data_IF_121579196199
#
_entry.id   IF_121579196199
#
_cell.length_a   1.000
_cell.length_b   1.000
_cell.length_c   1.000
_cell.angle_alpha   90.00
_cell.angle_beta   90.00
_cell.angle_gamma   90.00
#
_symmetry.space_group_name_H-M   'P 1'
#
loop_
_entity.id
_entity.type
_entity.pdbx_description
1 polymer ?
#
# COMPACT_ATOMS: atom_id res chain seq x y z
N UNK A 1 -1.07 2.54 -8.52
CA UNK A 1 -1.09 4.46 -9.68
C UNK A 1 0.08 4.67 -9.09
N UNK A 2 1.13 4.11 -10.06
CA UNK A 2 2.62 5.24 -9.97
C UNK A 2 2.54 6.27 -10.97
N UNK A 3 3.07 7.48 -10.29
CA UNK A 3 3.26 8.73 -10.86
C UNK A 3 4.73 9.42 -10.72
N UNK A 4 5.77 9.03 -11.38
CA UNK A 4 7.20 8.41 -11.60
C UNK A 4 7.84 9.74 -13.01
N UNK A 5 7.39 10.50 -13.56
CA UNK A 5 7.52 11.26 -14.45
C UNK A 5 7.16 12.36 -14.08
N UNK A 6 6.94 13.09 -12.90
CA UNK A 6 6.16 14.14 -12.72
C UNK A 6 4.54 13.82 -13.07
N UNK A 7 3.81 15.12 -12.77
CA UNK A 7 2.30 15.53 -12.75
C UNK A 7 1.14 15.49 -11.91
N UNK A 8 0.41 15.32 -11.86
CA UNK A 8 -1.02 15.66 -11.02
C UNK A 8 -2.00 14.59 -10.90
N UNK A 9 -1.99 14.02 -9.87
CA UNK A 9 -2.92 13.34 -9.90
C UNK A 9 -4.35 13.55 -8.45
N UNK A 10 -5.14 14.26 -8.92
CA UNK A 10 -5.81 14.87 -8.45
C UNK A 10 -7.39 13.97 -8.08
N UNK A 11 -8.31 14.55 -6.46
CA UNK A 11 -9.91 14.08 -6.91
C UNK A 11 -10.45 12.72 -7.58
N UNK A 12 -9.39 11.33 -6.98
CA UNK A 12 -9.78 10.04 -7.57
C UNK A 12 -10.64 9.61 -6.99
N UNK A 13 -11.24 8.58 -7.69
CA UNK A 13 -12.33 7.92 -6.83
C UNK A 13 -12.56 6.56 -7.02
N UNK A 14 -12.28 5.77 -6.29
CA UNK A 14 -11.71 4.17 -6.62
C UNK A 14 -12.94 3.38 -5.94
N UNK A 15 -14.15 3.34 -6.05
CA UNK A 15 -15.20 2.22 -5.69
C UNK A 15 -15.74 0.84 -6.01
N UNK A 16 -16.55 0.01 -4.84
CA UNK A 16 -17.16 -1.31 -5.46
C UNK A 16 -16.86 -1.93 -6.14
N UNK A 17 -15.30 -2.10 -5.37
CA UNK A 17 -14.59 -3.04 -6.90
C UNK A 17 -13.82 -4.60 -5.12
N UNK A 18 -14.00 -5.70 -6.05
CA UNK A 18 -13.87 -7.20 -5.58
C UNK A 18 -12.70 -7.51 -6.39
N UNK A 19 -11.32 -7.99 -5.55
CA UNK A 19 -10.36 -8.32 -5.89
C UNK A 19 -9.63 -9.53 -5.33
N UNK A 20 -8.98 -10.33 -6.72
CA UNK A 20 -7.81 -10.97 -5.77
C UNK A 20 -6.66 -11.13 -6.70
N UNK A 21 -5.63 -10.71 -6.20
CA UNK A 21 -3.75 -10.19 -6.51
C UNK A 21 -3.27 -11.71 -5.96
N UNK A 22 -2.75 -12.13 -7.32
CA UNK A 22 -1.35 -13.47 -7.13
C UNK A 22 0.10 -12.29 -7.75
N UNK A 23 0.92 -13.01 -6.88
CA UNK A 23 1.95 -12.60 -7.73
C UNK A 23 2.85 -13.51 -9.23
N UNK A 24 2.98 -12.59 -10.06
CA UNK A 24 3.19 -14.34 -11.42
C UNK A 24 4.86 -14.26 -11.50
N UNK A 25 5.65 -13.33 -11.66
CA UNK A 25 7.05 -13.24 -11.38
C UNK A 25 7.78 -12.11 -11.57
N UNK A 26 9.23 -12.71 -10.84
CA UNK A 26 10.17 -11.16 -10.35
C UNK A 26 10.52 -10.22 -11.38
N UNK A 27 9.94 -10.63 -12.87
CA UNK A 27 10.31 -9.89 -13.85
C UNK A 27 9.17 -8.63 -14.34
N UNK A 28 8.16 -9.06 -13.02
CA UNK A 28 7.13 -8.03 -13.27
C UNK A 28 7.42 -7.03 -11.97
N UNK A 29 6.77 -5.75 -12.54
CA UNK A 29 6.26 -4.87 -11.54
C UNK A 29 5.69 -4.52 -10.27
N UNK A 30 5.54 -5.01 -9.07
CA UNK A 30 4.46 -5.29 -7.86
C UNK A 30 4.81 -6.36 -7.59
N UNK A 31 3.80 -6.43 -6.64
CA UNK A 31 4.09 -7.84 -5.61
C UNK A 31 2.79 -8.28 -5.10
N UNK A 32 1.61 -8.10 -5.65
CA UNK A 32 0.70 -8.44 -5.57
C UNK A 32 -0.37 -7.84 -4.09
N UNK A 33 0.40 -6.58 -3.75
CA UNK A 33 -0.27 -5.35 -3.35
C UNK A 33 -1.66 -5.25 -3.81
N UNK A 34 -2.77 -4.92 -2.79
CA UNK A 34 -4.46 -4.95 -3.51
C UNK A 34 -4.54 -3.58 -3.71
N UNK A 35 -3.72 -2.61 -3.11
CA UNK A 35 -3.87 -1.23 -3.65
C UNK A 35 -2.09 -0.45 -3.63
N UNK A 36 -2.09 -0.12 -4.26
CA UNK A 36 -0.04 0.80 -4.54
C UNK A 36 -0.17 2.04 -4.79
N UNK A 37 0.24 2.73 -4.05
CA UNK A 37 0.19 4.08 -4.44
C UNK A 37 1.75 4.75 -4.30
N UNK A 38 2.29 5.58 -5.39
CA UNK A 38 3.60 6.13 -5.11
C UNK A 38 3.96 7.29 -6.01
N UNK A 39 4.35 8.28 -5.35
CA UNK A 39 5.42 9.61 -6.24
C UNK A 39 6.63 8.96 -6.19
N UNK A 40 7.44 7.81 -5.91
CA UNK A 40 9.07 7.77 -5.79
C UNK A 40 9.05 7.81 -7.16
N UNK A 41 9.96 8.85 -7.95
CA UNK A 41 10.43 9.48 -8.85
C UNK A 41 10.74 8.67 -9.86
N UNK A 42 11.28 8.56 -11.43
CA UNK A 42 11.91 7.83 -11.81
C UNK A 42 13.67 7.21 -12.06
N UNK A 43 14.23 8.04 -11.47
CA UNK A 43 15.20 8.42 -11.33
C UNK A 43 15.85 9.39 -10.46
N UNK A 44 16.90 9.05 -9.85
CA UNK A 44 17.24 10.20 -8.65
C UNK A 44 17.29 11.77 -9.62
N UNK A 45 16.70 12.47 -8.63
CA UNK A 45 16.70 14.22 -9.39
C UNK A 45 15.16 14.18 -10.36
N UNK A 46 14.96 13.18 -11.00
CA UNK A 46 13.73 13.14 -11.59
C UNK A 46 12.51 14.24 -10.84
N UNK A 47 11.85 14.69 -11.82
CA UNK A 47 10.46 15.57 -10.72
C UNK A 47 9.63 14.37 -10.68
N UNK A 48 9.38 14.53 -9.38
CA UNK A 48 8.20 13.95 -8.64
C UNK A 48 7.07 14.15 -9.44
N UNK A 49 6.28 13.16 -8.95
CA UNK A 49 4.59 13.67 -9.22
C UNK A 49 3.87 13.76 -7.79
N UNK A 50 2.83 14.52 -8.06
CA UNK A 50 1.93 14.62 -7.06
C UNK A 50 0.67 13.94 -7.08
N UNK A 51 -0.14 13.59 -5.88
CA UNK A 51 -0.87 12.72 -5.23
C UNK A 51 -1.85 13.30 -4.19
N UNK A 52 -2.85 13.60 -4.39
CA UNK A 52 -3.58 13.85 -3.23
C UNK A 52 -5.25 13.72 -3.69
N UNK A 53 -5.78 14.10 -2.40
CA UNK A 53 -7.25 13.92 -2.55
C UNK A 53 -8.00 12.34 -3.29
N UNK A 54 -7.66 11.01 -3.28
CA UNK A 54 -7.68 9.93 -3.29
C UNK A 54 -8.66 9.22 -2.73
N UNK A 55 -9.51 8.61 -2.89
CA UNK A 55 -10.54 7.86 -1.89
C UNK A 55 -11.02 6.44 -2.38
N UNK A 56 -10.64 5.71 -1.37
CA UNK A 56 -10.90 3.72 -1.71
C UNK A 56 -12.12 3.66 -0.56
N UNK A 57 -13.18 3.12 -1.89
CA UNK A 57 -14.90 3.38 -1.41
C UNK A 57 -15.07 2.18 -1.29
N UNK A 58 -15.75 1.05 -0.35
CA UNK A 58 -16.62 -0.19 -0.43
C UNK A 58 -15.96 -1.20 -1.05
N UNK A 59 -14.14 -1.62 -1.08
CA UNK A 59 -13.13 -2.05 -1.49
C UNK A 59 -13.26 -3.93 -0.95
N UNK A 60 -13.58 -4.74 -1.50
CA UNK A 60 -12.89 -6.12 -0.44
C UNK A 60 -11.50 -6.61 -1.57
N UNK A 61 -10.66 -7.37 -0.69
CA UNK A 61 -9.53 -7.93 -1.26
C UNK A 61 -8.67 -9.16 -0.43
N UNK A 62 -8.88 -10.68 -1.87
CA UNK A 62 -7.98 -11.09 -0.79
C UNK A 62 -6.51 -11.12 -1.33
N UNK A 63 -5.22 -10.74 -0.92
CA UNK A 63 -4.14 -10.56 -1.15
C UNK A 63 -2.81 -11.24 -0.87
N UNK A 64 -1.51 -11.16 -1.56
CA UNK A 64 -0.85 -12.00 -1.54
C UNK A 64 0.64 -10.99 -0.64
N UNK A 65 0.02 -9.29 -0.62
CA UNK A 65 0.90 -8.84 0.03
C UNK A 65 -0.31 -7.39 0.87
N UNK A 66 0.52 -6.51 1.53
CA UNK A 66 -0.42 -5.67 1.93
C UNK A 66 -0.65 -4.57 0.80
N UNK A 67 -1.51 -3.36 1.35
CA UNK A 67 -1.38 -1.80 1.03
C UNK A 67 -0.05 -1.27 0.72
N UNK A 68 0.28 -0.39 -0.16
CA UNK A 68 1.50 0.23 -0.33
C UNK A 68 1.51 1.76 -0.87
N UNK A 69 1.72 2.21 0.35
CA UNK A 69 1.31 4.03 0.38
C UNK A 69 2.89 4.59 0.12
N UNK A 70 3.39 4.84 -0.84
CA UNK A 70 4.99 5.58 -0.59
C UNK A 70 5.33 7.01 -1.55
N UNK A 71 4.73 7.99 -0.70
CA UNK A 71 5.05 9.12 -1.08
C UNK A 71 6.80 9.45 -1.72
N UNK A 72 7.22 10.20 -1.51
CA UNK A 72 8.30 10.78 -1.66
C UNK A 72 8.88 12.14 -1.31
N UNK A 73 10.11 12.29 -0.83
CA UNK A 73 10.33 13.58 0.16
C UNK A 73 9.85 14.78 -0.23
N UNK A 74 9.62 15.18 -1.14
CA UNK A 74 9.31 16.40 -1.89
C UNK A 74 7.98 15.98 -2.16
N UNK A 75 6.85 15.59 -2.24
CA UNK A 75 5.70 14.92 -2.83
C UNK A 75 4.70 13.97 -1.91
N UNK A 76 4.43 14.30 -0.65
CA UNK A 76 4.09 13.63 -0.07
C UNK A 76 2.67 13.48 -0.49
N UNK A 77 2.67 12.07 -0.23
CA UNK A 77 0.96 11.48 -0.15
C UNK A 77 0.15 12.27 0.30
N UNK A 78 -1.04 12.86 -0.22
CA UNK A 78 -2.16 14.31 0.62
C UNK A 78 -3.32 13.42 0.79
N UNK A 79 -3.69 13.70 1.90
CA UNK A 79 -5.43 13.50 2.00
C UNK A 79 -5.84 12.13 1.24
N UNK A 80 -5.61 11.03 1.37
CA UNK A 80 -6.11 9.90 1.01
C UNK A 80 -6.74 8.95 2.39
N UNK A 81 -7.66 8.55 2.00
CA UNK A 81 -8.89 7.43 2.57
C UNK A 81 -9.80 6.46 1.90
N UNK A 82 -9.64 5.73 3.15
CA UNK A 82 -9.87 4.49 2.86
C UNK A 82 -11.33 4.42 3.95
N UNK A 83 -12.05 4.10 3.14
CA UNK A 83 -13.63 4.16 3.54
C UNK A 83 -14.11 2.87 3.30
N UNK A 84 -14.79 1.57 4.21
CA UNK A 84 -15.83 0.88 4.11
C UNK A 84 -14.79 -0.45 3.59
N UNK A 85 -13.96 -0.68 3.60
CA UNK A 85 -12.81 -1.39 3.14
C UNK A 85 -12.28 -2.70 3.78
N UNK A 86 -12.40 -4.43 3.50
CA UNK A 86 -12.18 -5.51 3.72
C UNK A 86 -11.20 -5.94 3.21
N UNK A 87 -10.11 -6.46 3.78
CA UNK A 87 -8.62 -6.33 3.50
C UNK A 87 -8.08 -8.22 3.98
N UNK A 88 -7.87 -9.19 3.58
CA UNK A 88 -7.71 -10.23 3.39
C UNK A 88 -6.25 -10.92 2.77
N UNK A 89 -5.13 -10.92 4.00
CA UNK A 89 -3.80 -10.73 3.37
C UNK A 89 -4.06 -12.77 3.11
N UNK A 90 -3.34 -13.42 2.47
CA UNK A 90 -3.16 -14.98 2.35
C UNK A 90 -2.09 -15.29 1.29
N UNK A 91 -0.72 -16.01 1.80
CA UNK A 91 0.07 -16.44 0.73
C UNK A 91 -0.63 -18.03 0.18
N UNK A 92 -0.41 -17.83 -1.20
CA UNK A 92 -0.52 -19.14 -2.10
C UNK A 92 0.58 -19.83 -3.38
N UNK A 93 1.46 -18.24 -3.46
CA UNK A 93 2.41 -18.73 -4.26
C UNK A 93 3.29 -18.57 -3.27
N UNK A 94 4.94 -19.45 -4.38
CA UNK A 94 6.07 -19.95 -3.55
C UNK A 94 7.10 -19.11 -3.98
N UNK A 95 6.76 -17.93 -4.46
CA UNK A 95 7.70 -17.11 -4.15
C UNK A 95 7.84 -16.55 -3.39
N UNK A 96 9.41 -15.68 -2.52
CA UNK A 96 9.79 -14.85 -1.47
C UNK A 96 8.85 -14.01 -1.47
N UNK A 97 8.25 -13.19 -0.18
CA UNK A 97 8.10 -12.19 0.13
C UNK A 97 8.97 -11.26 0.98
N UNK A 98 8.13 -10.44 1.67
CA UNK A 98 8.99 -9.21 2.62
C UNK A 98 9.89 -8.64 1.73
N UNK A 99 9.41 -8.22 0.16
CA UNK A 99 9.75 -6.90 -0.61
C UNK A 99 9.23 -6.11 -1.13
N UNK A 100 9.07 -4.58 -0.94
CA UNK A 100 8.65 -3.55 -1.73
C UNK A 100 9.19 -3.53 -3.02
N UNK A 101 8.22 -3.55 -3.90
CA UNK A 101 8.77 -3.51 -5.31
C UNK A 101 8.77 -1.75 -5.33
N UNK A 102 9.58 -1.01 -5.33
CA UNK A 102 10.17 0.61 -6.28
C UNK A 102 10.09 0.59 -7.83
N UNK A 103 10.34 -0.18 -8.27
CA UNK A 103 11.00 -0.83 -9.44
C UNK A 103 9.81 -0.08 -10.42
N UNK A 104 9.97 0.85 -12.12
CA UNK A 104 11.23 1.23 -12.11
C UNK A 104 11.81 2.22 -11.72
N UNK A 105 11.89 2.52 -10.21
CA UNK A 105 11.35 4.01 -9.83
C UNK A 105 13.09 4.41 -8.93
N UNK A 106 12.97 5.28 -7.82
CA UNK A 106 13.63 5.91 -6.87
C UNK A 106 14.33 4.76 -6.23
N UNK A 107 13.78 3.17 -6.21
CA UNK A 107 14.81 2.30 -5.33
C UNK A 107 14.18 0.91 -6.30
N UNK A 108 15.10 0.05 -6.16
CA UNK A 108 15.04 -1.44 -6.48
C UNK A 108 13.98 -2.48 -5.23
N UNK A 109 14.15 -3.55 -5.28
CA UNK A 109 13.26 -4.14 -4.35
C UNK A 109 13.94 -3.93 -2.53
N UNK A 110 13.30 -3.47 -1.93
CA UNK A 110 13.56 -2.96 -0.64
C UNK A 110 12.99 -4.24 0.39
N UNK A 111 13.91 -5.07 1.26
CA UNK A 111 14.01 -6.01 2.24
C UNK A 111 12.63 -5.05 3.49
N UNK A 112 11.74 -5.65 3.92
CA UNK A 112 10.49 -5.30 4.81
C UNK A 112 9.97 -6.34 4.98
N UNK A 113 9.30 -6.07 6.12
CA UNK A 113 8.14 -7.16 6.75
C UNK A 113 6.78 -6.53 6.27
N UNK A 114 6.20 -7.90 5.95
CA UNK A 114 5.23 -8.18 5.52
C UNK A 114 4.24 -7.71 6.17
N UNK A 115 3.25 -6.58 6.17
CA UNK A 115 2.45 -5.92 7.63
C UNK A 115 1.34 -5.40 6.50
N UNK A 116 -0.08 -5.26 7.27
CA UNK A 116 -1.13 -4.52 6.25
C UNK A 116 -1.57 -3.86 5.43
N UNK A 117 -0.75 -2.54 5.95
CA UNK A 117 -0.25 -1.32 4.78
C UNK A 117 0.87 -0.56 5.61
N UNK A 118 1.76 -0.32 3.90
CA UNK A 118 3.19 0.23 4.22
C UNK A 118 2.62 1.80 4.16
N UNK A 119 3.20 2.34 5.10
CA UNK A 119 3.15 4.21 4.73
C UNK A 119 4.57 4.92 5.10
N UNK A 120 5.20 5.16 3.67
CA UNK A 120 6.03 6.38 3.69
C UNK A 120 5.57 7.58 3.29
N UNK A 121 6.05 8.66 3.53
CA UNK A 121 5.84 10.03 3.39
C UNK A 121 4.49 10.36 3.15
N UNK A 122 3.77 10.54 4.18
CA UNK A 122 2.09 10.56 3.71
C UNK A 122 1.71 11.78 5.06
N UNK A 123 0.86 12.69 4.26
CA UNK A 123 0.13 13.54 4.91
C UNK A 123 -1.28 13.23 5.08
N UNK A 124 -2.41 13.25 5.86
CA UNK A 124 -3.80 13.03 5.80
C UNK A 124 -4.07 11.83 5.16
N UNK A 125 -3.95 10.87 6.18
CA UNK A 125 -4.50 9.70 5.81
C UNK A 125 -5.82 9.16 7.06
N UNK A 126 -6.80 9.17 6.41
CA UNK A 126 -8.35 8.74 7.25
C UNK A 126 -8.60 7.30 6.85
N UNK A 127 -8.72 6.42 7.67
CA UNK A 127 -9.38 5.06 7.89
C UNK A 127 -10.30 4.70 8.33
N UNK A 128 -11.49 4.84 7.72
CA UNK A 128 -13.21 4.87 8.33
C UNK A 128 -13.67 3.20 7.87
N UNK A 129 -14.07 2.13 8.75
CA UNK A 129 -14.30 1.21 8.68
C UNK A 129 -13.56 0.12 7.92
N UNK A 130 -12.47 -0.23 8.33
CA UNK A 130 -11.52 -0.70 7.75
C UNK A 130 -11.05 -2.12 8.44
N UNK A 131 -11.22 -3.32 8.13
CA UNK A 131 -11.16 -4.30 8.43
C UNK A 131 -10.10 -5.35 7.68
N UNK A 132 -8.77 -5.52 8.78
CA UNK A 132 -7.70 -6.14 8.03
C UNK A 132 -7.50 -7.59 8.49
N UNK A 133 -7.67 -8.85 8.09
CA UNK A 133 -7.46 -10.29 8.53
C UNK A 133 -6.24 -11.22 7.89
N UNK A 134 -5.65 -11.23 8.26
CA UNK A 134 -4.61 -13.06 8.14
C UNK A 134 -5.08 -14.12 8.22
N UNK A 135 -4.77 -14.85 7.25
CA UNK A 135 -5.29 -16.07 7.02
C UNK A 135 -4.37 -17.12 7.48
N UNK A 136 -4.77 -18.30 8.57
CA UNK A 136 -4.26 -19.18 8.87
C UNK A 136 -3.04 -19.86 7.76
N UNK A 137 -1.52 -19.83 7.74
CA UNK A 137 -0.97 -20.30 6.59
C UNK A 137 0.81 -20.02 7.31
N UNK A 138 1.61 -20.50 6.54
CA UNK A 138 3.15 -20.13 6.35
C UNK A 138 2.85 -18.47 6.55
N UNK A 139 3.62 -17.92 7.53
CA UNK A 139 3.30 -16.64 8.28
C UNK A 139 4.83 -16.23 8.18
N UNK A 140 5.99 -17.01 7.43
CA UNK A 140 7.36 -16.70 7.56
C UNK A 140 7.74 -15.29 6.75
N UNK A 141 7.94 -14.68 7.66
CA UNK A 141 8.14 -12.99 7.15
C UNK A 141 6.64 -12.11 6.94
N UNK A 142 5.59 -12.64 7.57
CA UNK A 142 4.09 -11.38 7.55
C UNK A 142 4.66 -11.23 9.01
N UNK A 143 4.39 -9.79 8.94
CA UNK A 143 4.75 -8.86 10.74
C UNK A 143 2.98 -9.03 10.50
N UNK A 144 2.16 -9.54 11.10
CA UNK A 144 1.05 -9.44 11.92
C UNK A 144 0.25 -7.25 12.11
N UNK A 145 1.22 -6.81 11.98
CA UNK A 145 1.49 -5.66 12.15
C UNK A 145 0.70 -5.11 11.03
N UNK A 146 -0.86 -4.45 11.75
CA UNK A 146 -1.60 -3.49 10.53
C UNK A 146 -1.34 -2.61 9.80
N UNK A 147 -0.36 -2.17 10.62
CA UNK A 147 0.62 -1.14 9.91
C UNK A 147 1.83 -1.30 10.07
N UNK A 148 1.82 -0.52 9.30
CA UNK A 148 4.00 -0.26 9.29
C UNK A 148 4.45 1.12 8.33
N UNK A 149 5.54 1.74 9.49
CA UNK A 149 5.78 3.14 9.16
C UNK A 149 7.34 3.23 9.07
N UNK A 150 7.54 3.56 7.89
CA UNK A 150 8.89 4.32 8.66
C UNK A 150 9.15 6.04 8.93
N UNK A 151 9.45 5.88 10.09
CA UNK A 151 9.53 7.06 11.28
C UNK A 151 9.90 8.41 10.90
N UNK A 152 9.42 9.58 11.16
CA UNK A 152 9.49 10.94 10.62
C UNK A 152 9.01 11.14 9.35
N UNK A 153 8.08 10.04 8.76
CA UNK A 153 7.77 10.75 7.29
C UNK A 153 5.91 10.36 7.31
N UNK A 154 5.60 10.92 8.56
CA UNK A 154 4.00 10.41 8.55
C UNK A 154 3.40 11.82 9.37
N UNK A 155 2.28 12.38 9.18
CA UNK A 155 1.84 13.26 9.42
C UNK A 155 0.21 13.22 9.48
N UNK A 156 -0.44 13.54 10.19
CA UNK A 156 -2.04 14.01 10.25
C UNK A 156 -2.77 12.17 9.39
N UNK A 157 -2.55 11.65 10.97
CA UNK A 157 -3.55 10.43 10.81
C UNK A 157 -4.75 10.27 11.32
N UNK A 158 -5.96 10.10 10.87
CA UNK A 158 -6.89 9.95 11.81
C UNK A 158 -7.26 8.34 11.62
N UNK A 159 -8.26 7.51 12.68
CA UNK A 159 -8.88 5.99 12.62
C UNK A 159 -10.25 6.20 13.34
N UNK A 160 -11.34 5.86 12.97
CA UNK A 160 -12.76 5.99 13.01
C UNK A 160 -12.92 4.06 12.82
N UNK A 161 -13.50 3.58 13.83
CA UNK A 161 -13.99 2.18 13.71
C UNK A 161 -12.42 0.98 12.62
N UNK A 162 -11.46 1.50 13.26
CA UNK A 162 -10.86 0.35 12.41
C UNK A 162 -10.40 -0.69 13.30
N UNK A 163 -10.33 -2.06 12.56
CA UNK A 163 -10.53 -3.64 13.35
C UNK A 163 -9.31 -4.39 12.60
N UNK A 164 -8.36 -4.52 13.35
CA UNK A 164 -7.20 -5.32 13.38
C UNK A 164 -7.83 -7.23 13.92
N UNK A 165 -8.16 -7.42 13.08
CA UNK A 165 -8.23 -9.26 13.60
C UNK A 165 -7.32 -10.25 13.72
N UNK A 166 -7.26 -11.19 15.03
CA UNK A 166 -6.33 -12.11 14.96
C UNK A 166 -6.33 -13.44 13.66
N UNK A 167 -5.44 -14.07 13.52
CA UNK A 167 -5.27 -14.87 12.12
C UNK A 167 -6.30 -16.02 12.53
N UNK A 168 -7.50 -15.89 11.64
CA UNK A 168 -8.64 -16.71 11.60
C UNK A 168 -8.16 -18.57 10.64
#
# INVERSE_FOLDING_TARGET
MQIRDGGNVSNVVFSNIKMRTRYYHPSWWGRAEPIYITTCPRYPGSKEGTISDVFFINISSVSENGVFLAGSRHSLLRNLKFKNVDLTYRRWTNYSGGLYDYRPGCQELVKHKTGGMMLEQISGLEIDNVRMRWSRGELKGWDVNPLLFRPSTIDRLSFHDWQSLNVQ
#
